data_IF_945757664911
#
_entry.id   IF_945757664911
#
_cell.length_a   1.000
_cell.length_b   1.000
_cell.length_c   1.000
_cell.angle_alpha   90.00
_cell.angle_beta   90.00
_cell.angle_gamma   90.00
#
_symmetry.space_group_name_H-M   'P 1'
#
loop_
_entity.id
_entity.type
_entity.pdbx_description
1 polymer ?
#
# COMPACT_ATOMS: atom_id res chain seq x y z
N UNK A 1 2.88 0.76 -2.40
CA UNK A 1 2.59 2.59 -2.51
C UNK A 1 1.57 2.53 -2.70
N UNK A 2 0.55 3.73 -2.38
CA UNK A 2 -0.72 3.47 -2.38
C UNK A 2 -1.21 5.18 -2.80
N UNK A 3 -1.43 5.47 -4.10
CA UNK A 3 -2.06 6.57 -4.36
C UNK A 3 -4.09 6.96 -4.24
N UNK A 4 -4.61 7.03 -3.70
CA UNK A 4 -6.24 7.45 -3.80
C UNK A 4 -6.28 7.97 -5.07
N UNK A 5 -7.74 7.67 -5.26
CA UNK A 5 -7.97 8.10 -6.78
C UNK A 5 -9.49 7.31 -6.70
N UNK A 6 -10.25 8.48 -5.78
CA UNK A 6 -12.15 7.65 -5.75
C UNK A 6 -12.61 7.62 -6.99
N UNK A 7 -12.12 8.42 -8.14
CA UNK A 7 -12.68 8.79 -9.38
C UNK A 7 -12.10 7.80 -10.47
N UNK A 8 -11.83 6.84 -10.14
CA UNK A 8 -10.41 5.75 -11.02
C UNK A 8 -9.27 6.14 -11.32
N UNK A 9 -8.54 7.07 -10.92
CA UNK A 9 -6.69 7.34 -11.25
C UNK A 9 -6.42 7.25 -10.23
N UNK A 10 -6.63 6.04 -9.45
CA UNK A 10 -6.10 5.86 -7.84
C UNK A 10 -5.14 4.82 -8.24
N UNK A 11 -4.18 4.09 -7.61
CA UNK A 11 -3.28 3.14 -8.06
C UNK A 11 -2.54 2.56 -6.78
N UNK A 12 -2.30 1.38 -6.89
CA UNK A 12 -1.43 0.88 -5.92
C UNK A 12 -0.02 -0.09 -6.74
N UNK A 13 1.02 0.18 -5.91
CA UNK A 13 2.10 -0.59 -6.22
C UNK A 13 2.83 -1.46 -5.41
N UNK A 14 3.21 -2.72 -5.33
CA UNK A 14 3.54 -3.32 -4.49
C UNK A 14 4.54 -4.37 -5.24
N UNK A 15 5.67 -4.28 -3.83
CA UNK A 15 6.60 -4.26 -4.03
C UNK A 15 7.38 -5.47 -3.04
N UNK A 16 8.44 -6.53 -2.92
CA UNK A 16 8.41 -7.56 -2.80
C UNK A 16 10.21 -7.66 -2.36
N UNK A 17 11.45 -7.69 -1.60
CA UNK A 17 12.57 -7.47 -1.95
C UNK A 17 13.34 -6.74 -2.61
N UNK A 18 12.83 -5.84 -2.92
CA UNK A 18 13.15 -4.62 -3.56
C UNK A 18 12.79 -4.70 -5.07
N UNK A 19 11.88 -6.16 -5.76
CA UNK A 19 11.09 -6.31 -7.01
C UNK A 19 9.94 -5.53 -6.68
N UNK A 20 9.27 -5.17 -8.03
CA UNK A 20 8.04 -4.93 -8.18
C UNK A 20 6.84 -6.04 -8.52
N UNK A 21 6.08 -6.64 -7.62
CA UNK A 21 5.29 -7.70 -7.88
C UNK A 21 4.06 -7.24 -8.84
N UNK A 22 3.43 -6.37 -8.39
CA UNK A 22 2.29 -5.65 -9.40
C UNK A 22 2.19 -4.35 -8.88
N UNK A 23 0.86 -4.08 -10.11
CA UNK A 23 0.28 -2.51 -9.89
C UNK A 23 -1.06 -3.49 -10.29
N UNK A 24 -1.94 -1.90 -9.12
CA UNK A 24 -3.51 -2.60 -9.12
C UNK A 24 -3.90 -0.74 -9.41
N UNK A 25 -4.51 -0.23 -10.66
CA UNK A 25 -5.10 0.82 -11.15
C UNK A 25 -6.41 0.66 -11.23
N UNK A 26 -6.89 1.93 -10.72
CA UNK A 26 -8.95 1.96 -10.91
C UNK A 26 -9.08 3.07 -9.62
N UNK A 27 -10.37 2.88 -9.22
CA UNK A 27 -10.85 3.17 -8.09
C UNK A 27 -9.99 2.92 -6.94
N UNK A 28 -9.88 3.94 -6.31
CA UNK A 28 -8.88 3.16 -4.61
C UNK A 28 -9.63 4.24 -3.83
N UNK A 29 -10.36 3.63 -3.31
CA UNK A 29 -11.11 4.44 -1.75
C UNK A 29 -12.71 5.02 -2.24
N UNK A 30 -13.27 5.71 -1.15
CA UNK A 30 -14.94 6.21 -1.53
C UNK A 30 -14.79 7.50 -1.85
N UNK A 31 -16.23 7.91 -2.44
CA UNK A 31 -16.94 9.41 -2.81
C UNK A 31 -17.65 9.30 -1.88
N UNK A 32 -17.55 10.63 -0.81
CA UNK A 32 -18.84 10.74 -0.08
C UNK A 32 -19.06 10.54 1.41
N UNK A 33 -18.77 8.82 1.40
CA UNK A 33 -18.84 8.37 3.05
C UNK A 33 -17.47 7.89 3.57
N UNK A 34 -17.60 7.31 4.23
CA UNK A 34 -16.36 7.40 5.32
C UNK A 34 -15.28 7.91 5.69
N UNK A 35 -14.50 7.84 5.17
CA UNK A 35 -13.24 8.84 5.46
C UNK A 35 -13.34 9.74 4.01
N UNK A 36 -14.04 9.88 3.06
CA UNK A 36 -13.36 10.61 1.80
C UNK A 36 -12.27 10.59 0.95
N UNK A 37 -11.63 11.86 1.08
CA UNK A 37 -10.08 12.06 0.81
C UNK A 37 -9.18 11.10 1.28
N UNK A 38 -9.13 10.39 2.53
CA UNK A 38 -9.09 10.54 3.62
C UNK A 38 -8.24 8.94 3.64
N UNK A 39 -7.15 8.87 3.96
CA UNK A 39 -7.05 7.01 4.48
C UNK A 39 -6.53 7.20 5.95
N UNK A 40 -6.34 5.98 6.66
CA UNK A 40 -6.29 5.59 7.89
C UNK A 40 -5.11 4.42 7.75
N UNK A 41 -4.30 4.29 8.59
CA UNK A 41 -3.44 3.40 8.34
C UNK A 41 -3.34 2.09 9.30
N UNK A 42 -3.69 0.73 8.74
CA UNK A 42 -3.58 -0.07 9.59
C UNK A 42 -2.75 -1.22 9.62
N UNK A 43 -2.09 -1.96 10.34
CA UNK A 43 -1.61 -3.47 10.00
C UNK A 43 -1.49 -4.72 10.49
N UNK A 44 -0.88 -5.85 9.97
CA UNK A 44 -1.69 -6.66 10.95
C UNK A 44 -2.19 -7.70 10.49
N UNK A 45 -2.72 -9.23 10.67
CA UNK A 45 -3.74 -10.22 10.57
C UNK A 45 -4.75 -9.68 10.44
N UNK A 46 -5.83 -9.35 9.35
CA UNK A 46 -7.18 -8.91 9.23
C UNK A 46 -8.03 -10.46 9.31
N UNK A 47 -8.32 -11.22 10.28
CA UNK A 47 -9.25 -12.56 9.96
C UNK A 47 -10.41 -12.44 10.76
N UNK A 48 -11.46 -13.48 10.61
CA UNK A 48 -12.41 -13.53 11.78
C UNK A 48 -11.85 -14.24 12.78
N UNK A 49 -12.60 -14.15 13.77
CA UNK A 49 -12.61 -14.59 14.96
C UNK A 49 -12.19 -16.69 14.92
N UNK A 50 -10.99 -16.93 15.53
CA UNK A 50 -10.93 -18.37 15.05
C UNK A 50 -9.90 -19.28 16.00
N UNK A 51 -9.90 -20.36 16.69
CA UNK A 51 -9.34 -20.79 18.15
C UNK A 51 -7.65 -21.15 18.20
N UNK A 52 -7.65 -20.80 16.29
CA UNK A 52 -6.18 -21.22 16.37
C UNK A 52 -5.33 -20.02 17.14
N UNK A 53 -4.07 -19.74 17.48
CA UNK A 53 -3.05 -18.96 17.81
C UNK A 53 -2.17 -18.63 16.45
N UNK A 54 -2.01 -17.75 16.66
CA UNK A 54 -1.31 -17.31 15.52
C UNK A 54 -0.06 -15.85 16.01
N UNK A 55 0.79 -16.33 15.34
CA UNK A 55 1.63 -15.43 15.47
C UNK A 55 2.85 -14.61 14.30
N UNK A 56 2.62 -13.11 14.57
CA UNK A 56 3.58 -13.27 13.04
C UNK A 56 4.50 -12.06 14.00
N UNK A 57 5.41 -12.03 12.92
CA UNK A 57 6.51 -10.83 13.54
C UNK A 57 6.59 -9.50 12.34
N UNK A 58 6.69 -8.57 13.27
CA UNK A 58 6.76 -7.31 11.93
C UNK A 58 8.48 -7.01 12.52
N UNK A 59 8.70 -6.00 11.64
CA UNK A 59 10.08 -5.78 11.51
C UNK A 59 10.06 -4.08 10.84
N UNK A 60 11.29 -3.13 11.46
CA UNK A 60 11.49 -1.83 10.90
C UNK A 60 10.16 -1.83 9.61
N UNK A 61 9.53 -1.27 10.69
CA UNK A 61 8.18 -0.69 10.07
C UNK A 61 8.44 0.73 9.16
N UNK A 62 8.53 1.15 8.29
CA UNK A 62 8.59 2.65 7.62
C UNK A 62 6.87 3.23 6.93
N UNK A 63 6.94 4.33 7.40
CA UNK A 63 5.99 5.02 6.72
C UNK A 63 6.54 6.44 6.16
N UNK A 64 5.50 6.93 5.17
CA UNK A 64 6.16 8.23 4.58
C UNK A 64 5.43 8.87 3.36
N UNK A 65 5.49 10.09 2.94
CA UNK A 65 4.97 10.11 1.74
C UNK A 65 5.60 10.04 0.56
N UNK A 66 6.90 9.90 0.93
CA UNK A 66 7.66 9.67 -0.01
C UNK A 66 8.22 8.18 -0.30
N UNK A 67 8.33 7.48 -1.82
CA UNK A 67 8.95 6.56 -1.83
C UNK A 67 10.50 6.22 -0.91
N UNK A 68 11.31 6.62 -1.16
CA UNK A 68 12.44 6.55 -0.89
C UNK A 68 12.38 6.81 0.82
N UNK A 69 11.54 6.73 1.32
CA UNK A 69 10.83 7.34 3.01
C UNK A 69 10.84 5.44 3.24
N UNK A 70 10.75 4.32 2.77
CA UNK A 70 10.03 3.26 2.33
C UNK A 70 10.80 2.35 1.91
N UNK A 71 11.50 3.07 0.89
CA UNK A 71 12.06 1.40 0.35
C UNK A 71 13.05 2.46 -0.45
N UNK A 72 13.75 1.65 -1.34
CA UNK A 72 15.40 1.92 -2.34
C UNK A 72 15.34 2.59 -3.13
N UNK A 73 16.30 3.71 -3.87
CA UNK A 73 16.34 4.22 -4.92
C UNK A 73 16.13 3.32 -5.85
N UNK A 74 16.63 2.07 -5.87
CA UNK A 74 16.79 0.98 -6.91
C UNK A 74 15.12 1.10 -7.28
N UNK A 75 14.38 0.21 -5.78
CA UNK A 75 12.45 -0.15 -6.00
C UNK A 75 11.79 1.16 -6.06
N UNK A 76 12.32 2.19 -6.04
CA UNK A 76 11.32 3.59 -6.34
C UNK A 76 11.62 4.17 -7.73
N UNK A 77 12.51 3.77 -8.28
CA UNK A 77 12.74 3.54 -9.95
C UNK A 77 11.82 2.87 -10.55
N UNK A 78 11.83 1.68 -10.13
CA UNK A 78 10.77 0.65 -11.01
C UNK A 78 9.21 1.20 -10.37
N UNK A 79 9.32 1.79 -9.65
CA UNK A 79 7.31 2.26 -9.30
C UNK A 79 7.23 2.97 -10.46
N UNK A 80 8.17 3.82 -10.72
CA UNK A 80 8.19 4.70 -11.19
C UNK A 80 7.99 4.74 -12.65
N UNK A 81 8.91 3.68 -13.22
CA UNK A 81 8.85 3.42 -14.69
C UNK A 81 7.46 2.75 -14.62
N UNK A 82 6.54 2.11 -13.56
CA UNK A 82 5.70 1.22 -14.24
C UNK A 82 4.44 2.36 -14.00
N UNK A 83 4.79 3.42 -13.49
CA UNK A 83 3.74 4.76 -13.36
C UNK A 83 3.22 5.63 -14.61
N UNK A 84 4.21 5.24 -15.66
CA UNK A 84 4.52 5.68 -16.89
C UNK A 84 3.58 5.32 -17.66
#
# INVERSE_FOLDING_TARGET
>A
MIQPGPDGDGHIEILANDRWIATVKGRIGHQGEGLGDNQYFKFGPYRAAHESEWTIFYDRFRRGPECEDVASVTACSLVELAAR
#
